data_IF_259439266068
#
_entry.id   IF_259439266068
#
_cell.length_a   1.000
_cell.length_b   1.000
_cell.length_c   1.000
_cell.angle_alpha   90.00
_cell.angle_beta   90.00
_cell.angle_gamma   90.00
#
_symmetry.space_group_name_H-M   'P 1'
#
loop_
_entity.id
_entity.type
_entity.pdbx_description
1 polymer ?
#
# COMPACT_ATOMS: atom_id res chain seq x y z
N UNK A 1 -37.10 -23.69 -18.16
CA UNK A 1 -35.70 -24.10 -19.17
C UNK A 1 -34.65 -23.64 -18.25
N UNK A 2 -33.94 -24.19 -17.70
CA UNK A 2 -32.91 -23.88 -17.29
C UNK A 2 -31.57 -23.53 -18.14
N UNK A 3 -30.38 -22.13 -18.20
CA UNK A 3 -29.93 -22.04 -19.37
C UNK A 3 -28.63 -23.59 -19.30
N UNK A 4 -28.46 -24.30 -20.33
CA UNK A 4 -27.09 -25.01 -20.30
C UNK A 4 -26.27 -24.28 -20.31
N UNK A 5 -25.40 -24.21 -18.86
CA UNK A 5 -24.05 -23.65 -19.20
C UNK A 5 -23.14 -24.34 -19.86
N UNK A 6 -23.15 -23.46 -21.31
CA UNK A 6 -22.41 -23.66 -22.22
C UNK A 6 -20.72 -23.98 -21.52
N UNK A 7 -20.18 -24.94 -21.59
CA UNK A 7 -18.77 -25.57 -21.03
C UNK A 7 -18.26 -24.51 -21.63
N UNK A 8 -16.94 -23.83 -21.16
CA UNK A 8 -16.25 -23.00 -21.38
C UNK A 8 -15.00 -23.85 -22.72
N UNK A 9 -15.54 -25.03 -23.67
CA UNK A 9 -14.49 -25.90 -24.36
C UNK A 9 -13.90 -24.81 -25.63
N UNK A 10 -14.53 -23.69 -26.28
CA UNK A 10 -14.06 -23.10 -27.30
C UNK A 10 -12.28 -22.66 -26.51
N UNK A 11 -11.78 -22.27 -25.53
CA UNK A 11 -10.69 -22.19 -25.04
C UNK A 11 -10.12 -23.36 -24.88
N UNK A 12 -10.04 -24.52 -24.51
CA UNK A 12 -9.28 -25.81 -24.62
C UNK A 12 -8.83 -26.00 -25.90
N UNK A 13 -9.45 -26.07 -27.28
CA UNK A 13 -9.24 -25.77 -28.31
C UNK A 13 -8.12 -25.46 -28.75
N UNK A 14 -7.85 -24.21 -28.34
CA UNK A 14 -6.67 -22.97 -28.47
C UNK A 14 -5.41 -24.15 -28.71
N UNK A 15 -4.35 -23.62 -29.33
CA UNK A 15 -3.23 -23.89 -29.30
C UNK A 15 -2.91 -23.77 -27.65
N UNK A 16 -1.45 -24.55 -27.27
CA UNK A 16 -1.35 -24.42 -25.97
C UNK A 16 -0.54 -22.91 -25.43
N UNK A 17 0.25 -21.87 -26.34
CA UNK A 17 0.81 -20.93 -26.51
C UNK A 17 -0.06 -20.14 -26.79
N UNK A 18 -1.42 -20.18 -27.11
CA UNK A 18 -2.43 -18.99 -27.06
C UNK A 18 -2.91 -18.80 -25.44
N UNK A 19 -3.16 -20.66 -24.80
CA UNK A 19 -3.60 -20.93 -23.70
C UNK A 19 -2.20 -19.98 -22.49
N UNK A 20 -1.70 -20.36 -22.61
CA UNK A 20 -0.76 -19.66 -21.86
C UNK A 20 -0.45 -17.92 -21.62
N UNK A 21 -0.49 -17.59 -22.83
CA UNK A 21 -1.06 -15.70 -23.39
C UNK A 21 -1.92 -15.63 -22.31
N UNK A 22 -3.28 -16.32 -22.68
CA UNK A 22 -4.25 -15.80 -22.01
C UNK A 22 -4.43 -15.42 -20.38
N UNK A 23 -3.43 -16.56 -19.75
CA UNK A 23 -3.59 -17.15 -18.24
C UNK A 23 -2.63 -16.38 -18.10
N UNK A 24 -1.13 -16.20 -18.66
CA UNK A 24 -0.30 -14.65 -18.47
C UNK A 24 -1.05 -13.58 -18.13
N UNK A 25 -1.34 -13.20 -19.67
CA UNK A 25 -2.63 -11.71 -19.23
C UNK A 25 -3.91 -11.88 -18.32
N UNK A 26 -4.29 -12.58 -17.94
CA UNK A 26 -5.21 -12.77 -16.82
C UNK A 26 -4.45 -12.29 -15.04
N UNK A 27 -3.54 -12.49 -15.06
CA UNK A 27 -2.81 -12.21 -13.63
C UNK A 27 -2.95 -10.70 -14.28
N UNK A 28 -3.76 -10.13 -13.07
CA UNK A 28 -4.08 -8.47 -12.96
C UNK A 28 -3.24 -8.24 -11.97
N UNK A 29 -2.80 -6.60 -11.32
CA UNK A 29 -3.03 -6.15 -10.26
C UNK A 29 -4.57 -6.29 -9.32
N UNK A 30 -4.37 -6.31 -7.95
CA UNK A 30 -5.76 -6.25 -7.29
C UNK A 30 -5.14 -6.01 -5.62
N UNK A 31 -6.28 -5.50 -5.14
CA UNK A 31 -6.51 -5.11 -3.76
C UNK A 31 -6.43 -6.09 -2.54
N UNK A 32 -5.31 -7.08 -1.44
CA UNK A 32 -5.44 -7.52 -0.57
C UNK A 32 -5.33 -7.07 0.45
N UNK A 33 -7.03 -7.13 1.26
CA UNK A 33 -7.17 -7.09 2.42
C UNK A 33 -6.56 -8.06 3.81
N UNK A 34 -5.90 -7.83 4.56
CA UNK A 34 -5.15 -8.66 5.57
C UNK A 34 -5.14 -8.32 6.58
N UNK A 35 -5.97 -9.20 7.17
CA UNK A 35 -6.79 -9.16 9.06
C UNK A 35 -6.02 -9.76 9.31
N UNK A 36 -5.53 -9.42 11.02
CA UNK A 36 -5.03 -10.42 11.94
C UNK A 36 -5.79 -11.49 12.38
N UNK A 37 -6.19 -12.43 12.70
CA UNK A 37 -7.07 -13.37 14.02
C UNK A 37 -6.07 -13.96 14.69
N UNK A 38 -6.59 -13.11 16.13
CA UNK A 38 -5.84 -13.49 17.52
C UNK A 38 -6.07 -14.90 17.76
N UNK A 39 -7.25 -15.61 17.58
CA UNK A 39 -7.87 -16.81 17.91
C UNK A 39 -7.27 -18.00 17.11
N UNK A 40 -6.70 -17.74 15.63
CA UNK A 40 -6.23 -18.77 15.38
C UNK A 40 -4.38 -18.36 14.72
N UNK A 41 -3.80 -16.97 15.78
CA UNK A 41 -2.78 -16.26 15.43
C UNK A 41 -1.93 -16.05 14.13
N UNK A 42 -3.06 -16.01 13.21
CA UNK A 42 -2.65 -15.73 12.00
C UNK A 42 -3.15 -14.43 11.11
N UNK A 43 -2.34 -14.17 10.04
CA UNK A 43 -3.25 -13.11 8.44
C UNK A 43 -3.92 -14.02 8.04
N UNK A 44 -5.31 -13.65 7.78
CA UNK A 44 -6.26 -14.07 6.92
C UNK A 44 -6.66 -13.06 5.58
N UNK A 45 -6.94 -13.66 5.13
CA UNK A 45 -7.58 -12.89 3.69
C UNK A 45 -8.39 -13.57 2.71
N UNK A 46 -10.01 -12.80 2.23
CA UNK A 46 -11.09 -13.46 1.31
C UNK A 46 -10.54 -13.36 -0.18
N UNK A 47 -9.41 -13.10 -0.15
CA UNK A 47 -9.18 -12.66 -1.58
C UNK A 47 -8.11 -14.04 -2.15
N UNK A 48 -8.63 -14.40 -2.92
CA UNK A 48 -8.82 -16.07 -3.36
C UNK A 48 -8.37 -15.10 -5.79
N UNK A 49 -7.12 -15.47 -5.48
CA UNK A 49 -6.80 -14.86 -7.16
C UNK A 49 -7.54 -15.85 -7.95
N UNK A 50 -8.25 -15.13 -9.19
CA UNK A 50 -9.48 -15.81 -9.65
C UNK A 50 -8.62 -17.49 -10.46
N UNK A 51 -7.61 -17.12 -10.88
CA UNK A 51 -6.69 -17.97 -11.86
C UNK A 51 -6.38 -19.39 -11.00
N UNK A 52 -6.27 -19.31 -9.54
CA UNK A 52 -6.55 -20.16 -8.69
C UNK A 52 -7.67 -21.41 -8.67
N UNK A 53 -9.12 -20.62 -9.26
CA UNK A 53 -10.24 -21.42 -8.92
C UNK A 53 -10.96 -21.94 -10.31
N UNK A 54 -10.47 -21.32 -11.54
CA UNK A 54 -10.72 -21.53 -12.93
C UNK A 54 -10.39 -23.26 -13.41
N UNK A 55 -8.91 -23.28 -13.28
CA UNK A 55 -9.04 -24.87 -13.70
C UNK A 55 -7.80 -25.05 -13.27
N UNK A 56 -7.10 -26.56 -13.23
CA UNK A 56 -5.94 -27.28 -12.95
C UNK A 56 -4.37 -26.43 -13.72
N UNK A 57 -4.70 -25.91 -15.21
CA UNK A 57 -3.76 -25.41 -15.90
C UNK A 57 -3.65 -23.99 -15.47
N UNK A 58 -4.83 -23.54 -15.29
CA UNK A 58 -4.58 -21.83 -14.86
C UNK A 58 -4.13 -21.58 -13.60
N UNK A 59 -4.37 -22.34 -12.56
CA UNK A 59 -3.29 -22.40 -11.26
C UNK A 59 -2.17 -23.29 -11.72
N UNK A 60 -1.59 -23.80 -12.15
CA UNK A 60 -0.34 -24.00 -12.47
C UNK A 60 0.37 -23.21 -13.01
N UNK A 61 -0.32 -22.61 -13.80
CA UNK A 61 0.13 -20.60 -14.57
C UNK A 61 0.28 -19.64 -12.95
N UNK A 62 -0.84 -19.48 -12.92
CA UNK A 62 -1.06 -18.58 -11.60
C UNK A 62 0.51 -19.02 -10.09
N UNK A 63 0.11 -20.19 -9.83
CA UNK A 63 1.41 -20.59 -8.94
C UNK A 63 2.81 -20.32 -9.27
N UNK A 64 3.43 -19.72 -10.74
CA UNK A 64 4.26 -19.07 -10.80
C UNK A 64 4.72 -17.58 -10.45
N UNK A 65 3.40 -17.00 -10.44
CA UNK A 65 3.63 -15.66 -9.94
C UNK A 65 2.77 -15.21 -8.12
N UNK A 66 2.17 -16.24 -8.11
CA UNK A 66 1.95 -16.49 -6.66
C UNK A 66 2.09 -17.24 -5.44
N UNK A 67 2.58 -16.48 -4.55
CA UNK A 67 3.34 -17.57 -3.54
C UNK A 67 2.25 -16.81 -2.21
N UNK A 68 2.37 -18.52 -1.02
CA UNK A 68 1.94 -18.33 -0.21
C UNK A 68 2.38 -17.27 0.75
N UNK A 69 2.07 -16.05 1.21
CA UNK A 69 2.61 -15.11 2.44
C UNK A 69 1.39 -14.35 3.20
N UNK A 70 2.10 -13.60 4.43
CA UNK A 70 1.94 -13.28 5.73
C UNK A 70 1.81 -14.36 6.82
N UNK A 71 2.85 -15.26 6.76
CA UNK A 71 3.04 -15.93 7.59
C UNK A 71 3.35 -14.91 9.15
N UNK A 72 3.29 -15.94 9.86
CA UNK A 72 2.75 -15.08 11.70
C UNK A 72 4.50 -15.67 12.18
N UNK A 73 4.85 -15.52 13.39
CA UNK A 73 6.08 -16.07 13.63
C UNK A 73 6.00 -17.10 14.40
N UNK A 74 4.62 -17.07 14.83
CA UNK A 74 4.07 -18.39 15.77
C UNK A 74 3.48 -19.54 14.47
N UNK A 75 2.89 -18.58 13.56
CA UNK A 75 2.55 -19.83 11.99
C UNK A 75 2.92 -19.71 10.83
N UNK A 76 3.31 -20.98 10.88
CA UNK A 76 4.73 -21.10 9.31
C UNK A 76 3.62 -21.18 8.38
N UNK A 77 2.30 -21.81 8.66
CA UNK A 77 1.76 -22.32 7.28
C UNK A 77 0.61 -20.58 6.84
N UNK A 78 0.28 -20.06 5.86
CA UNK A 78 -0.77 -19.00 5.35
C UNK A 78 -1.94 -19.53 4.94
N UNK A 79 -2.87 -18.95 4.18
CA UNK A 79 -3.56 -19.25 3.54
C UNK A 79 -3.73 -17.99 1.70
N UNK A 80 -2.86 -17.21 2.07
CA UNK A 80 -3.04 -15.96 1.62
C UNK A 80 -1.65 -16.36 0.59
N UNK A 81 -2.92 -15.75 -0.79
CA UNK A 81 -1.70 -16.14 -1.97
C UNK A 81 -1.53 -14.57 -2.57
N UNK A 82 -0.33 -14.56 -2.32
CA UNK A 82 0.01 -12.52 -2.66
C UNK A 82 1.04 -12.74 -3.92
N UNK A 83 1.45 -11.77 -4.96
CA UNK A 83 1.84 -11.38 -5.95
C UNK A 83 2.51 -10.21 -5.53
N UNK A 84 4.11 -10.27 -5.25
CA UNK A 84 4.74 -8.87 -4.70
C UNK A 84 5.22 -7.70 -5.82
N UNK A 85 5.10 -8.15 -6.64
CA UNK A 85 5.35 -7.90 -8.18
C UNK A 85 3.70 -6.51 -8.81
N UNK A 86 2.98 -7.34 -8.44
CA UNK A 86 1.50 -6.76 -8.88
C UNK A 86 0.38 -6.60 -7.65
N UNK A 87 0.41 -7.28 -6.60
CA UNK A 87 -0.76 -6.60 -5.49
C UNK A 87 -0.30 -5.50 -5.02
N UNK A 88 -1.47 -4.97 -4.24
CA UNK A 88 -1.82 -3.75 -2.85
C UNK A 88 -1.87 -4.58 -2.01
N UNK A 89 -1.28 -4.29 -0.93
CA UNK A 89 -1.94 -4.56 0.48
C UNK A 89 -2.49 -3.39 1.17
N UNK A 90 -3.61 -3.83 1.96
CA UNK A 90 -4.47 -3.11 2.75
C UNK A 90 -4.65 -3.81 3.81
N UNK A 91 -3.75 -3.28 4.88
CA UNK A 91 -3.80 -4.10 6.10
C UNK A 91 -5.28 -3.32 7.24
N UNK A 92 -5.66 -4.76 7.78
CA UNK A 92 -6.80 -4.15 8.89
C UNK A 92 -5.87 -3.57 10.25
N UNK A 93 -5.56 -2.06 10.33
CA UNK A 93 -4.58 -2.16 11.21
C UNK A 93 -5.07 -2.67 13.09
N UNK A 94 -6.44 -1.54 12.80
CA UNK A 94 -7.13 -2.74 14.21
C UNK A 94 -7.68 -3.60 14.82
N UNK A 95 -7.06 -4.73 13.48
CA UNK A 95 -6.79 -6.07 13.86
C UNK A 95 -5.45 -6.61 14.49
N UNK A 96 -4.40 -5.71 13.95
CA UNK A 96 -3.39 -6.03 14.10
C UNK A 96 -2.66 -5.84 15.97
N UNK A 97 -2.10 -6.96 16.69
CA UNK A 97 -1.66 -6.44 17.82
C UNK A 97 -0.61 -5.22 18.14
N UNK A 98 -1.71 -4.53 19.42
CA UNK A 98 -0.89 -3.21 19.65
C UNK A 98 -1.14 -2.39 18.55
N UNK A 99 -1.52 -2.94 17.16
CA UNK A 99 -2.08 -1.81 16.55
C UNK A 99 -0.63 -1.61 15.42
N UNK A 100 0.02 -2.71 15.74
CA UNK A 100 1.57 -2.89 14.45
C UNK A 100 1.65 -4.38 13.64
N UNK A 101 1.72 -3.50 12.27
CA UNK A 101 1.68 -3.98 11.60
C UNK A 101 2.96 -5.29 11.41
N UNK A 102 4.22 -4.79 11.41
CA UNK A 102 4.93 -5.65 12.01
C UNK A 102 5.38 -6.52 12.71
N UNK A 103 4.43 -6.20 13.47
CA UNK A 103 4.05 -7.49 14.79
C UNK A 103 3.38 -8.74 14.34
N UNK A 104 2.95 -8.41 13.01
CA UNK A 104 1.92 -9.64 12.87
C UNK A 104 2.47 -10.27 11.35
N UNK A 105 3.42 -9.77 10.54
CA UNK A 105 4.18 -10.46 9.60
C UNK A 105 5.18 -10.04 10.07
N UNK A 106 6.35 -11.42 9.07
CA UNK A 106 7.64 -11.67 9.20
C UNK A 106 8.11 -10.57 8.61
N UNK A 107 9.28 -9.91 9.30
CA UNK A 107 9.90 -9.00 8.64
C UNK A 107 10.41 -9.47 7.29
N UNK A 108 10.88 -10.32 7.30
CA UNK A 108 11.42 -10.47 5.72
C UNK A 108 10.13 -10.47 4.75
N UNK A 109 9.10 -10.52 4.73
CA UNK A 109 7.94 -10.48 3.82
C UNK A 109 7.62 -9.00 4.15
N UNK A 110 7.65 -8.27 5.01
CA UNK A 110 7.26 -7.14 4.96
C UNK A 110 8.53 -6.39 4.19
N UNK A 111 10.14 -6.66 4.29
CA UNK A 111 10.40 -5.83 3.05
C UNK A 111 10.65 -6.12 1.59
N UNK A 112 9.16 -7.27 1.40
CA UNK A 112 9.42 -7.77 0.10
C UNK A 112 7.86 -6.46 -0.80
N UNK A 113 7.28 -6.30 0.21
CA UNK A 113 5.89 -5.54 -0.34
C UNK A 113 6.28 -3.89 -0.57
N UNK A 114 6.03 -4.39 -1.57
CA UNK A 114 6.20 -3.12 -3.25
C UNK A 114 4.97 -2.13 -2.67
N UNK A 115 3.88 -2.55 -2.37
CA UNK A 115 3.00 -1.55 -2.62
C UNK A 115 1.57 -1.54 -1.14
N UNK A 116 1.34 -0.40 -0.86
CA UNK A 116 0.65 -0.43 0.48
C UNK A 116 -0.58 0.38 0.11
N UNK A 117 -1.43 0.09 0.30
CA UNK A 117 -2.66 1.37 0.92
C UNK A 117 -3.35 1.49 1.87
N UNK A 118 -3.54 2.68 2.18
CA UNK A 118 -3.40 2.86 3.56
C UNK A 118 -5.05 3.37 3.73
N UNK A 119 -6.28 3.24 4.21
CA UNK A 119 -7.46 3.75 4.41
C UNK A 119 -7.69 5.44 5.01
N UNK A 120 -8.05 6.22 4.45
CA UNK A 120 -8.16 7.64 5.23
C UNK A 120 -8.43 7.39 6.72
N UNK A 121 -9.52 6.64 6.76
CA UNK A 121 -9.98 6.89 8.31
C UNK A 121 -9.11 5.55 9.23
N UNK A 122 -7.65 5.49 8.33
CA UNK A 122 -6.81 4.42 9.26
C UNK A 122 -5.77 5.09 9.05
N UNK A 123 -5.16 6.32 8.75
CA UNK A 123 -4.43 6.97 8.50
C UNK A 123 -4.14 7.59 10.02
N UNK A 124 -4.86 7.77 10.77
CA UNK A 124 -4.17 8.23 12.44
C UNK A 124 -3.99 7.02 12.89
N UNK A 125 -3.85 5.29 13.09
CA UNK A 125 -3.23 4.66 13.44
C UNK A 125 -1.63 5.12 13.30
N UNK A 126 -1.39 5.02 11.96
CA UNK A 126 -0.05 4.97 11.73
C UNK A 126 0.43 6.35 11.89
N UNK A 127 -0.44 7.61 12.16
CA UNK A 127 0.66 8.73 12.79
C UNK A 127 0.46 8.90 14.36
N UNK A 128 -0.57 8.15 14.55
CA UNK A 128 0.17 8.02 16.44
C UNK A 128 0.75 7.03 16.85
N UNK A 129 1.41 5.97 15.80
CA UNK A 129 2.28 5.13 15.88
C UNK A 129 3.36 5.91 15.20
N UNK A 130 3.93 7.19 15.02
CA UNK A 130 4.63 7.57 14.62
C UNK A 130 5.35 7.12 12.90
N UNK A 131 4.37 6.85 12.46
CA UNK A 131 4.62 5.81 11.13
C UNK A 131 5.56 5.16 11.15
N UNK A 132 6.04 4.29 12.57
CA UNK A 132 6.86 3.30 12.51
C UNK A 132 6.67 2.11 12.30
N UNK A 133 5.59 1.30 11.78
CA UNK A 133 4.87 0.57 10.97
C UNK A 133 5.69 0.33 9.32
N UNK A 134 5.81 2.13 8.89
CA UNK A 134 5.90 2.09 7.07
C UNK A 134 7.44 1.73 6.93
N UNK A 135 8.36 1.72 8.43
CA UNK A 135 9.78 2.04 8.98
C UNK A 135 10.52 0.41 8.22
N UNK A 136 9.57 -0.63 8.50
CA UNK A 136 9.73 -2.38 8.19
C UNK A 136 9.43 -2.41 6.62
N UNK A 137 9.12 -1.49 6.10
CA UNK A 137 8.59 -2.06 4.26
C UNK A 137 9.77 -1.67 3.63
N UNK A 138 11.01 -2.12 3.87
CA UNK A 138 12.47 -1.06 2.93
C UNK A 138 11.99 -1.21 1.58
N UNK A 139 11.31 -2.29 0.75
CA UNK A 139 11.00 -2.83 -0.40
C UNK A 139 9.79 -1.78 -1.37
N UNK A 140 9.38 -0.82 -0.59
CA UNK A 140 8.10 -0.14 -0.84
C UNK A 140 8.79 0.69 -1.66
N UNK A 141 7.80 0.74 -2.64
CA UNK A 141 7.62 1.58 -3.84
C UNK A 141 6.20 2.63 -4.22
N UNK A 142 5.21 2.00 -3.54
CA UNK A 142 4.13 2.89 -3.62
C UNK A 142 3.63 2.55 -2.24
N UNK A 143 2.87 3.77 -1.93
CA UNK A 143 1.85 4.22 -0.50
C UNK A 143 0.51 4.66 -1.41
N UNK A 144 -0.45 3.82 -1.86
CA UNK A 144 -1.93 4.81 -1.87
C UNK A 144 -2.62 5.32 -0.56
N UNK A 145 -3.47 6.20 -0.54
CA UNK A 145 -4.60 6.45 0.11
C UNK A 145 -6.12 6.48 -0.35
N UNK A 146 -6.75 5.47 0.01
CA UNK A 146 -8.38 5.66 -0.19
C UNK A 146 -9.36 6.26 0.61
N UNK A 147 -10.50 6.30 0.38
CA UNK A 147 -11.42 6.73 0.86
C UNK A 147 -11.45 8.77 1.50
N UNK A 148 -10.30 9.09 0.12
CA UNK A 148 -10.12 10.53 0.52
C UNK A 148 -11.47 11.57 0.50
N UNK A 149 -12.33 10.95 -0.55
CA UNK A 149 -13.60 11.76 -0.67
C UNK A 149 -15.15 11.45 -0.43
N UNK A 150 -15.13 10.83 0.80
CA UNK A 150 -16.09 10.11 1.73
C UNK A 150 -16.94 10.99 1.80
N UNK A 151 -17.83 11.30 1.88
CA UNK A 151 -18.51 12.61 2.41
C UNK A 151 -18.21 14.10 1.81
N UNK A 152 -19.06 15.08 1.37
CA UNK A 152 -19.30 15.82 0.45
C UNK A 152 -19.05 17.15 2.12
N UNK A 153 -17.99 17.69 2.60
CA UNK A 153 -17.29 18.74 2.92
C UNK A 153 -17.39 19.47 1.79
N UNK A 154 -18.15 20.75 1.31
CA UNK A 154 -17.76 21.47 -0.03
C UNK A 154 -16.46 22.22 0.36
N UNK A 155 -15.54 22.19 -0.60
CA UNK A 155 -14.40 22.86 -0.26
C UNK A 155 -14.65 24.46 0.03
N UNK A 156 -13.92 24.50 1.15
CA UNK A 156 -13.79 25.68 1.86
C UNK A 156 -11.96 25.54 1.30
N UNK A 157 -11.96 27.04 0.66
CA UNK A 157 -10.00 26.99 -0.35
C UNK A 157 -9.62 26.90 1.04
N UNK A 158 -8.56 25.31 0.64
CA UNK A 158 -7.52 25.34 1.94
C UNK A 158 -7.02 26.39 1.45
N UNK A 159 -6.47 26.58 3.28
CA UNK A 159 -5.80 28.12 3.34
C UNK A 159 -4.10 27.73 2.63
N UNK A 160 -3.71 28.74 1.72
CA UNK A 160 -2.52 28.70 0.87
C UNK A 160 -1.56 27.89 1.51
N UNK A 161 -1.42 26.60 0.28
CA UNK A 161 -0.17 25.68 0.31
C UNK A 161 0.99 26.45 0.20
N UNK A 162 1.65 27.97 -0.11
CA UNK A 162 2.49 27.79 0.00
C UNK A 162 3.32 28.28 1.38
N UNK A 163 2.43 28.04 2.52
CA UNK A 163 3.16 28.10 3.89
C UNK A 163 3.70 26.67 4.24
N UNK A 164 2.86 25.63 3.46
CA UNK A 164 3.65 24.15 3.36
C UNK A 164 4.92 23.84 2.98
N UNK A 165 5.02 24.86 2.06
CA UNK A 165 6.67 24.67 1.25
C UNK A 165 7.78 24.91 1.98
N UNK A 166 6.95 26.04 2.74
CA UNK A 166 8.11 26.82 3.80
C UNK A 166 8.57 26.09 4.68
N UNK A 167 8.13 25.29 5.29
CA UNK A 167 7.50 24.21 6.31
C UNK A 167 8.52 23.18 5.98
N UNK A 168 8.48 22.28 4.49
CA UNK A 168 9.27 21.38 3.95
C UNK A 168 10.61 21.98 3.54
N UNK A 169 10.99 23.25 3.18
CA UNK A 169 12.25 23.73 2.94
C UNK A 169 12.93 24.06 3.73
N UNK A 170 12.60 23.98 5.21
CA UNK A 170 13.31 24.60 6.51
C UNK A 170 13.73 23.50 7.13
N UNK A 171 12.78 22.38 6.95
CA UNK A 171 13.00 20.88 7.29
C UNK A 171 14.19 19.88 6.43
N UNK A 172 13.96 20.34 5.20
CA UNK A 172 14.91 20.15 4.37
C UNK A 172 16.39 20.36 4.52
N UNK A 173 16.70 21.95 4.91
CA UNK A 173 17.74 22.30 5.35
C UNK A 173 18.19 21.53 7.31
N UNK A 174 17.45 21.08 8.11
CA UNK A 174 17.62 20.59 8.99
C UNK A 174 18.24 19.06 9.38
N UNK A 175 18.24 18.60 8.31
CA UNK A 175 18.40 17.23 8.00
C UNK A 175 19.94 17.32 7.42
N UNK A 176 21.10 17.64 8.80
CA UNK A 176 22.30 17.57 8.44
C UNK A 176 22.96 15.75 8.25
N UNK A 177 24.28 15.83 7.66
CA UNK A 177 24.07 14.41 7.27
C UNK A 177 25.38 13.40 8.64
N UNK A 178 24.57 12.36 8.73
CA UNK A 178 25.12 11.73 10.08
C UNK A 178 24.26 10.08 9.79
N UNK A 179 24.94 8.89 9.41
CA UNK A 179 24.41 7.47 9.52
C UNK A 179 22.96 7.67 8.80
N UNK A 180 23.51 7.10 7.51
CA UNK A 180 22.29 6.86 6.44
C UNK A 180 22.47 5.60 5.76
N UNK A 181 21.70 4.59 6.40
CA UNK A 181 20.94 3.72 5.50
C UNK A 181 20.89 4.20 3.84
N UNK A 182 21.55 4.38 2.74
CA UNK A 182 21.36 4.72 1.44
C UNK A 182 20.37 4.12 0.57
N UNK A 183 19.80 3.09 1.30
CA UNK A 183 19.04 1.85 0.45
C UNK A 183 17.97 1.75 0.35
N UNK A 184 17.61 2.82 1.00
CA UNK A 184 15.65 2.91 1.20
C UNK A 184 15.40 3.97 -0.24
N UNK A 185 14.80 3.05 -0.99
CA UNK A 185 13.45 3.52 -1.85
C UNK A 185 12.88 4.66 -1.16
N UNK A 186 12.52 5.68 -1.59
CA UNK A 186 11.41 6.78 -1.13
C UNK A 186 10.15 6.16 -2.27
N UNK A 187 9.12 5.52 -1.58
CA UNK A 187 7.74 5.39 -2.20
C UNK A 187 7.12 6.46 -2.95
N UNK A 188 6.42 6.61 -3.79
CA UNK A 188 5.37 7.50 -4.36
C UNK A 188 4.30 7.46 -3.60
N UNK A 189 3.67 8.22 -3.24
CA UNK A 189 2.58 8.67 -2.76
C UNK A 189 1.54 9.30 -3.72
N UNK A 190 -0.09 8.32 -3.60
CA UNK A 190 -1.04 8.23 -4.32
C UNK A 190 -2.35 8.18 -3.98
N UNK A 191 -3.22 9.27 -4.38
CA UNK A 191 -4.84 9.75 -3.32
C UNK A 191 -5.32 8.81 -5.15
N UNK A 192 -5.87 7.45 -4.28
CA UNK A 192 -6.91 6.79 -5.41
C UNK A 192 -8.17 6.91 -5.89
N UNK A 193 -8.98 8.43 -4.99
CA UNK A 193 -9.98 9.03 -5.88
C UNK A 193 -9.87 10.22 -6.25
N UNK A 194 -8.29 11.02 -5.48
CA UNK A 194 -8.16 12.25 -6.35
C UNK A 194 -7.09 12.35 -7.18
N UNK A 195 -6.24 11.21 -7.42
CA UNK A 195 -5.02 11.57 -8.22
C UNK A 195 -4.18 12.05 -7.19
N UNK A 196 -3.29 13.03 -8.52
CA UNK A 196 -2.23 14.15 -8.05
C UNK A 196 -2.86 15.02 -7.95
N UNK A 197 -4.27 15.84 -8.11
CA UNK A 197 -4.97 16.95 -7.77
C UNK A 197 -5.94 16.25 -6.72
N UNK A 198 -6.10 15.57 -5.79
CA UNK A 198 -6.83 15.37 -4.56
C UNK A 198 -6.47 16.74 -3.67
N UNK A 199 -7.27 17.45 -3.22
CA UNK A 199 -7.69 18.78 -2.29
C UNK A 199 -7.12 18.55 -0.77
N UNK A 200 -7.29 17.12 -0.66
CA UNK A 200 -6.86 16.26 0.57
C UNK A 200 -5.18 16.27 1.00
N UNK A 201 -4.73 15.75 0.13
CA UNK A 201 -3.38 15.59 0.10
C UNK A 201 -2.18 16.06 -1.18
N UNK A 202 -2.68 17.45 -1.38
CA UNK A 202 -2.19 18.35 -2.19
C UNK A 202 -0.98 18.13 -1.65
N UNK A 203 -0.02 17.60 -0.82
CA UNK A 203 1.17 17.53 -0.19
C UNK A 203 1.80 16.44 -1.06
N UNK A 204 0.87 15.37 -1.30
CA UNK A 204 1.53 13.81 -2.09
C UNK A 204 1.86 14.25 -3.69
N UNK A 205 1.47 15.54 -3.73
CA UNK A 205 1.94 16.02 -5.44
C UNK A 205 3.62 16.77 -5.13
N UNK A 206 3.33 17.51 -4.10
CA UNK A 206 4.72 18.37 -3.75
C UNK A 206 5.78 17.03 -3.08
N UNK A 207 5.58 15.92 -2.66
CA UNK A 207 6.12 15.25 -2.48
C UNK A 207 6.65 14.25 -3.33
N UNK A 208 6.12 13.78 -4.57
CA UNK A 208 6.53 13.08 -5.55
C UNK A 208 7.14 14.03 -6.53
N UNK A 209 6.78 15.49 -6.07
CA UNK A 209 7.83 16.37 -7.37
C UNK A 209 9.42 16.50 -6.67
N UNK A 210 9.37 16.53 -5.06
CA UNK A 210 10.82 16.24 -4.45
C UNK A 210 11.14 15.17 -4.75
N UNK A 211 10.81 13.69 -4.55
CA UNK A 211 11.51 12.85 -5.12
C UNK A 211 12.05 12.53 -6.23
N UNK A 212 11.01 13.09 -7.40
CA UNK A 212 11.55 13.23 -8.78
C UNK A 212 12.80 14.32 -8.84
N UNK A 213 12.93 14.67 -8.06
CA UNK A 213 13.99 15.92 -8.70
C UNK A 213 15.45 15.36 -7.53
N UNK A 214 14.92 14.58 -6.29
CA UNK A 214 16.12 14.27 -5.19
C UNK A 214 16.72 12.78 -5.68
N UNK A 215 16.10 12.07 -6.42
CA UNK A 215 16.17 10.83 -7.10
C UNK A 215 17.96 11.44 -8.29
N UNK A 216 18.24 12.43 -7.91
CA UNK A 216 19.44 12.83 -9.04
C UNK A 216 20.21 13.14 -8.17
N UNK A 217 19.88 13.10 -6.73
CA UNK A 217 21.39 13.39 -5.75
C UNK A 217 21.08 12.26 -4.27
N UNK A 218 22.13 11.14 -4.88
CA UNK A 218 22.00 10.18 -4.08
C UNK A 218 21.92 10.07 -2.58
N UNK A 219 21.26 11.38 -1.74
CA UNK A 219 21.21 11.24 -0.60
C UNK A 219 20.01 10.20 0.09
N UNK A 220 20.25 8.93 0.67
CA UNK A 220 18.97 8.71 1.19
C UNK A 220 18.03 9.29 2.09
N UNK A 221 16.99 9.06 2.57
CA UNK A 221 16.08 9.87 3.12
C UNK A 221 15.99 9.28 4.47
N UNK A 222 16.19 9.72 5.70
CA UNK A 222 16.17 8.89 6.85
C UNK A 222 14.83 8.83 7.95
N UNK A 223 14.44 7.74 8.06
CA UNK A 223 13.37 7.37 9.01
C UNK A 223 12.52 8.83 9.73
N UNK A 224 13.20 9.36 10.66
CA UNK A 224 12.64 10.69 10.69
C UNK A 224 12.16 11.48 9.75
N UNK A 225 12.42 11.32 8.61
CA UNK A 225 11.88 12.20 7.61
C UNK A 225 10.32 11.53 7.03
N UNK A 226 10.53 10.80 7.34
CA UNK A 226 8.63 9.99 7.00
C UNK A 226 7.78 10.22 8.56
N UNK A 227 8.49 10.18 9.38
CA UNK A 227 7.72 10.34 11.21
C UNK A 227 7.27 11.76 11.05
N UNK A 228 7.85 12.51 10.79
CA UNK A 228 8.10 14.24 10.85
C UNK A 228 6.93 14.50 9.59
N UNK A 229 7.12 14.82 8.76
CA UNK A 229 6.65 14.77 7.29
C UNK A 229 5.01 14.55 8.01
N UNK A 230 4.78 12.91 7.90
CA UNK A 230 3.11 12.60 8.24
C UNK A 230 2.43 13.18 9.36
N UNK A 231 3.74 13.38 10.40
CA UNK A 231 3.14 13.57 11.57
C UNK A 231 2.51 15.33 11.76
N UNK A 232 3.32 16.09 10.88
CA UNK A 232 2.67 17.83 10.09
C UNK A 232 1.68 17.57 9.45
N UNK A 233 2.04 16.63 8.15
CA UNK A 233 0.68 17.05 7.41
C UNK A 233 -0.31 16.37 7.93
N UNK A 234 -0.50 15.23 8.43
CA UNK A 234 -1.67 14.99 9.63
C UNK A 234 -1.88 16.43 10.76
N UNK A 235 -0.97 16.75 11.26
CA UNK A 235 -1.42 18.09 12.36
C UNK A 235 -2.56 18.76 11.69
N UNK A 236 -1.47 19.22 10.70
CA UNK A 236 -2.58 20.22 9.44
C UNK A 236 -3.98 19.73 9.22
N UNK A 237 -4.15 18.67 8.92
CA UNK A 237 -5.64 18.31 8.63
C UNK A 237 -6.35 18.45 9.60
N UNK A 238 -6.26 18.10 10.59
CA UNK A 238 -6.41 17.83 11.86
C UNK A 238 -7.33 19.02 12.17
N UNK A 239 -6.07 20.10 12.51
CA UNK A 239 -6.38 21.79 12.53
C UNK A 239 -7.68 22.21 11.84
N UNK A 240 -7.27 21.85 10.44
CA UNK A 240 -8.65 22.44 9.92
C UNK A 240 -9.87 22.05 10.03
N UNK A 241 -9.91 20.35 10.68
CA UNK A 241 -11.12 19.79 10.81
C UNK A 241 -12.11 20.20 12.45
N UNK A 242 -10.48 20.91 13.35
CA UNK A 242 -11.04 21.80 14.76
C UNK A 242 -11.67 22.96 14.29
N UNK A 243 -11.36 23.32 13.58
CA UNK A 243 -11.75 24.92 13.21
C UNK A 243 -13.18 24.84 12.18
N UNK A 244 -13.73 23.77 11.44
CA UNK A 244 -14.92 23.65 11.19
C UNK A 244 -15.96 23.58 11.97
N UNK A 245 -16.44 23.27 13.48
CA UNK A 245 -16.80 23.62 14.54
C UNK A 245 -17.54 23.98 15.08
#
# INVERSE_FOLDING_TARGET
MSPSHESFNVFAKLPIEFRLMVWNHSISPRVIEVQYNHTQNSCISKCVPSLLLVSHKARAEALKRYELSFVTRTKVKSSIYFNYELDTVVFIWKSCRENYVSNCVRYEECRRIKRICILDKTLYFLVNNQMRDLSAFTGLEEVSISGCCGNVMKSRECPNVTSHLLILEEWLLEVGAEDVNYDRMIPRLICLEGGGNCSRYTWFREWNEWTALAGGLSGGLRKATWTRMFTEAWRTLVEEMVDAV
#
